data_IF_879039156140
#
_entry.id   IF_879039156140
#
_cell.length_a   1.000
_cell.length_b   1.000
_cell.length_c   1.000
_cell.angle_alpha   90.00
_cell.angle_beta   90.00
_cell.angle_gamma   90.00
#
_symmetry.space_group_name_H-M   'P 1'
#
loop_
_entity.id
_entity.type
_entity.pdbx_description
1 polymer ?
#
# COMPACT_ATOMS: atom_id res chain seq x y z
N UNK A 1 38.34 3.66 -45.15
CA UNK A 1 38.23 3.06 -46.45
C UNK A 1 37.75 1.83 -46.17
N UNK A 2 36.63 1.01 -46.24
CA UNK A 2 35.60 1.72 -46.85
C UNK A 2 34.36 0.85 -46.04
N UNK A 3 33.27 0.91 -45.09
CA UNK A 3 32.37 1.15 -46.06
C UNK A 3 31.43 -0.33 -46.48
N UNK A 4 30.75 -0.71 -45.59
CA UNK A 4 29.21 -1.28 -46.14
C UNK A 4 28.66 -1.72 -45.50
N UNK A 5 27.20 -0.60 -45.14
CA UNK A 5 25.85 -0.97 -44.53
C UNK A 5 25.46 -1.87 -44.61
N UNK A 6 24.95 -2.74 -43.89
CA UNK A 6 23.34 -4.02 -44.02
C UNK A 6 22.57 -3.70 -42.81
N UNK A 7 21.58 -2.92 -43.83
CA UNK A 7 20.16 -3.19 -43.38
C UNK A 7 19.60 -3.10 -42.17
N UNK A 8 19.17 -1.77 -41.97
CA UNK A 8 17.83 -1.60 -40.92
C UNK A 8 16.74 -2.38 -41.30
N UNK A 9 15.89 -3.28 -40.58
CA UNK A 9 14.44 -3.78 -40.77
C UNK A 9 13.36 -2.84 -40.61
N UNK A 10 12.51 -2.23 -40.91
CA UNK A 10 11.71 -1.21 -41.07
C UNK A 10 10.56 -0.57 -39.53
N UNK A 11 10.80 0.69 -39.17
CA UNK A 11 9.63 0.66 -38.26
C UNK A 11 7.98 0.08 -38.57
N UNK A 12 7.72 -1.08 -37.86
CA UNK A 12 6.31 -1.70 -37.44
C UNK A 12 5.33 -0.65 -37.03
N UNK A 13 4.90 0.73 -37.82
CA UNK A 13 3.84 1.16 -37.32
C UNK A 13 3.03 0.29 -36.24
N UNK A 14 2.20 0.94 -35.39
CA UNK A 14 1.20 0.40 -34.46
C UNK A 14 -0.22 0.22 -35.18
N UNK A 15 -0.81 -0.78 -34.44
CA UNK A 15 -2.19 -1.05 -34.99
C UNK A 15 -2.89 -0.08 -34.01
N UNK A 16 -4.44 1.13 -35.40
CA UNK A 16 -4.86 1.96 -34.71
C UNK A 16 -6.46 0.95 -34.70
N UNK A 17 -6.85 1.25 -32.93
CA UNK A 17 -8.29 0.84 -32.47
C UNK A 17 -8.56 1.93 -32.04
N UNK A 18 -9.33 3.03 -32.75
CA UNK A 18 -10.44 3.47 -32.10
C UNK A 18 -12.09 2.52 -33.15
N UNK A 19 -13.07 2.56 -32.86
CA UNK A 19 -13.93 3.49 -32.50
C UNK A 19 -14.25 3.43 -31.16
N UNK A 20 -15.07 4.64 -30.95
CA UNK A 20 -15.68 5.17 -29.73
C UNK A 20 -17.50 4.47 -30.27
N UNK A 21 -18.09 4.14 -29.22
CA UNK A 21 -19.74 4.00 -29.56
C UNK A 21 -20.10 4.72 -28.46
N UNK A 22 -21.13 5.37 -29.07
CA UNK A 22 -21.84 6.64 -28.46
C UNK A 22 -23.22 5.88 -27.65
N UNK A 23 -23.42 6.36 -26.77
CA UNK A 23 -25.10 6.94 -26.39
C UNK A 23 -26.22 5.82 -26.01
N UNK A 24 -26.11 5.11 -25.59
CA UNK A 24 -27.07 4.14 -25.29
C UNK A 24 -28.12 4.93 -23.90
N UNK A 25 -28.60 5.61 -23.83
CA UNK A 25 -29.29 5.98 -22.91
C UNK A 25 -31.17 6.30 -23.17
N UNK A 26 -31.45 5.11 -22.39
CA UNK A 26 -32.81 4.99 -22.40
C UNK A 26 -33.30 5.83 -21.28
N UNK A 27 -34.34 6.27 -21.04
CA UNK A 27 -35.08 7.62 -20.15
C UNK A 27 -35.39 7.24 -18.93
N UNK A 28 -35.36 7.89 -18.02
CA UNK A 28 -35.77 8.29 -16.51
C UNK A 28 -37.03 7.82 -16.82
N UNK A 29 -37.31 6.73 -15.65
CA UNK A 29 -38.90 6.14 -15.15
C UNK A 29 -38.80 6.12 -13.55
N UNK A 30 -39.54 6.82 -12.71
CA UNK A 30 -40.14 6.80 -11.57
C UNK A 30 -39.05 7.13 -10.46
N UNK A 31 -39.45 7.82 -9.13
CA UNK A 31 -40.13 8.35 -8.33
C UNK A 31 -40.08 6.37 -7.80
N UNK A 32 -39.53 6.94 -5.92
CA UNK A 32 -40.03 7.66 -5.05
C UNK A 32 -39.15 8.05 -4.28
N UNK A 33 -38.61 9.20 -3.30
CA UNK A 33 -37.98 10.06 -3.01
C UNK A 33 -38.67 8.98 -1.25
N UNK A 34 -37.94 7.75 -1.39
CA UNK A 34 -37.85 6.94 0.23
C UNK A 34 -37.40 8.48 1.18
N UNK A 35 -38.01 8.89 2.10
CA UNK A 35 -38.27 9.77 2.54
C UNK A 35 -36.55 9.26 3.95
N UNK A 36 -35.56 9.67 3.80
CA UNK A 36 -34.53 9.43 5.28
C UNK A 36 -35.00 9.29 6.14
N UNK A 37 -35.40 8.09 7.21
CA UNK A 37 -35.44 8.62 8.40
C UNK A 37 -34.55 9.38 9.19
N UNK A 38 -35.26 10.57 9.55
CA UNK A 38 -34.36 11.45 10.37
C UNK A 38 -34.40 10.53 12.29
N UNK A 39 -33.31 10.35 12.25
CA UNK A 39 -33.42 9.71 13.82
C UNK A 39 -33.18 8.15 13.64
N UNK A 40 -32.02 8.02 13.75
CA UNK A 40 -31.18 7.12 14.48
C UNK A 40 -29.57 7.23 13.97
N UNK A 41 -28.74 8.31 14.58
CA UNK A 41 -28.41 8.26 15.77
C UNK A 41 -28.14 6.27 16.84
N UNK A 42 -27.51 5.92 15.91
CA UNK A 42 -26.32 4.85 16.58
C UNK A 42 -24.83 5.83 16.07
N UNK A 43 -24.80 6.52 16.82
CA UNK A 43 -22.95 6.97 17.82
C UNK A 43 -22.42 5.48 17.26
N UNK A 44 -21.58 6.15 16.56
CA UNK A 44 -20.29 5.52 15.37
C UNK A 44 -19.53 5.00 16.60
N UNK A 45 -19.57 4.00 16.99
CA UNK A 45 -18.93 2.86 17.96
C UNK A 45 -17.61 2.45 17.15
N UNK A 46 -17.15 3.19 16.01
CA UNK A 46 -15.77 2.84 15.71
C UNK A 46 -15.02 4.02 16.45
N UNK A 47 -15.33 3.78 17.60
CA UNK A 47 -13.66 4.01 18.40
C UNK A 47 -12.94 2.89 18.00
N UNK A 48 -12.12 2.96 16.54
CA UNK A 48 -10.72 2.53 16.80
C UNK A 48 -9.82 3.76 16.94
N UNK A 49 -9.78 3.45 18.34
CA UNK A 49 -9.04 3.75 19.09
C UNK A 49 -7.53 3.88 18.69
N UNK A 50 -7.56 5.01 17.55
CA UNK A 50 -6.76 5.38 16.70
C UNK A 50 -5.04 4.98 17.34
N UNK A 51 -4.55 3.78 17.52
CA UNK A 51 -3.42 3.80 17.62
C UNK A 51 -2.32 4.83 16.91
N UNK A 52 -1.27 5.57 17.39
CA UNK A 52 -0.80 6.33 16.80
C UNK A 52 -0.15 5.83 15.58
N UNK A 53 -0.17 6.81 14.05
CA UNK A 53 0.63 5.88 13.03
C UNK A 53 1.81 5.66 13.30
N UNK A 54 1.82 4.57 13.22
CA UNK A 54 2.87 3.95 13.93
C UNK A 54 4.53 4.21 13.95
N UNK A 55 5.61 3.71 14.19
CA UNK A 55 6.91 4.36 14.79
C UNK A 55 6.92 4.39 13.21
N UNK A 56 7.79 6.05 12.93
CA UNK A 56 8.02 6.53 11.98
C UNK A 56 9.04 6.07 10.93
N UNK A 57 10.32 5.01 11.93
CA UNK A 57 11.20 5.00 11.20
C UNK A 57 11.16 3.08 10.90
N UNK A 58 10.00 2.76 11.24
CA UNK A 58 9.80 1.30 11.37
C UNK A 58 9.67 0.70 9.78
N UNK A 59 10.23 -0.13 9.87
CA UNK A 59 9.84 -0.85 8.30
C UNK A 59 8.28 -0.97 7.76
N UNK A 60 7.76 -1.69 8.69
CA UNK A 60 6.39 -1.74 8.44
C UNK A 60 5.48 -0.47 8.37
N UNK A 61 5.96 0.52 9.06
CA UNK A 61 5.30 2.01 8.61
C UNK A 61 3.58 1.47 8.78
N UNK A 62 2.89 1.43 7.88
CA UNK A 62 1.18 1.65 7.89
C UNK A 62 0.81 0.43 8.77
N UNK A 63 1.70 -0.63 8.47
CA UNK A 63 1.39 -1.96 9.71
C UNK A 63 2.16 -1.86 10.96
N UNK A 64 3.37 -1.20 10.99
CA UNK A 64 3.56 -0.94 12.49
C UNK A 64 2.43 -0.68 14.02
N UNK A 65 2.57 -1.57 14.71
CA UNK A 65 1.92 -1.29 15.62
C UNK A 65 2.35 -0.99 17.49
N UNK A 66 3.71 -0.46 17.22
CA UNK A 66 4.07 0.58 17.85
C UNK A 66 3.97 1.56 17.79
N UNK A 67 4.68 2.55 18.91
CA UNK A 67 4.36 4.28 19.02
C UNK A 67 5.61 4.71 18.39
N UNK A 68 5.74 6.03 17.89
CA UNK A 68 6.81 6.67 17.67
C UNK A 68 8.06 6.85 19.36
N UNK A 69 7.64 6.49 19.99
CA UNK A 69 8.86 6.28 21.40
C UNK A 69 9.39 5.30 21.63
N UNK A 70 8.96 3.98 20.71
CA UNK A 70 9.48 2.49 20.94
C UNK A 70 10.93 2.70 20.33
N UNK A 71 11.90 2.33 20.64
CA UNK A 71 13.07 1.91 20.72
C UNK A 71 13.23 1.43 18.87
N UNK A 72 14.50 1.94 18.47
CA UNK A 72 14.54 1.11 17.21
C UNK A 72 15.31 -0.44 17.18
N UNK A 73 14.72 -0.94 16.68
CA UNK A 73 16.02 -2.48 16.45
C UNK A 73 16.42 -2.91 14.98
N UNK A 74 17.27 -2.57 14.92
CA UNK A 74 18.18 -3.20 13.38
C UNK A 74 18.34 -4.69 13.61
N UNK A 75 17.37 -5.12 12.75
CA UNK A 75 17.46 -6.94 12.03
C UNK A 75 19.00 -7.06 12.00
N UNK A 76 19.64 -7.84 11.94
CA UNK A 76 21.21 -8.36 11.29
C UNK A 76 20.79 -9.95 10.82
N UNK A 77 20.73 -9.96 9.53
CA UNK A 77 20.95 -10.88 8.79
C UNK A 77 22.34 -11.54 8.23
N UNK A 78 22.90 -12.32 8.41
CA UNK A 78 24.27 -12.92 8.18
C UNK A 78 24.98 -11.97 8.52
N UNK A 79 25.20 -11.26 9.43
CA UNK A 79 26.31 -10.41 9.75
C UNK A 79 25.86 -8.82 9.01
N UNK A 80 24.43 -8.91 8.44
CA UNK A 80 24.67 -7.43 7.63
C UNK A 80 23.43 -6.62 8.46
N UNK A 81 23.83 -5.17 8.24
CA UNK A 81 22.72 -4.51 8.83
C UNK A 81 21.32 -4.26 7.58
N UNK A 82 20.32 -4.95 7.90
CA UNK A 82 18.81 -5.39 8.07
C UNK A 82 18.39 -4.29 7.75
N UNK A 83 16.68 -4.57 7.90
CA UNK A 83 15.99 -3.39 8.28
C UNK A 83 15.33 -3.27 9.49
N UNK A 84 14.85 -2.06 9.36
CA UNK A 84 14.78 -1.11 11.09
C UNK A 84 13.15 -1.70 11.46
N UNK A 85 13.28 -2.36 12.73
CA UNK A 85 11.81 -2.03 13.63
C UNK A 85 11.61 -2.02 14.52
N UNK A 86 10.15 -0.86 15.10
CA UNK A 86 10.40 -0.57 16.57
C UNK A 86 10.31 -1.64 17.57
N UNK A 87 10.53 -1.66 18.64
CA UNK A 87 10.65 -2.88 19.45
C UNK A 87 9.48 -4.07 19.86
N UNK A 88 8.03 -3.10 19.51
CA UNK A 88 6.60 -3.70 19.42
C UNK A 88 6.82 -4.74 18.66
N UNK A 89 6.81 -3.91 17.07
CA UNK A 89 7.35 -5.01 15.74
C UNK A 89 8.49 -6.02 16.27
N UNK A 90 9.46 -6.01 16.52
CA UNK A 90 10.76 -6.80 16.86
C UNK A 90 10.21 -7.86 17.63
N UNK A 91 9.63 -7.49 18.82
CA UNK A 91 8.66 -8.68 19.63
C UNK A 91 8.44 -9.42 19.23
N UNK A 92 7.30 -8.86 18.14
CA UNK A 92 6.25 -9.95 17.49
C UNK A 92 6.74 -10.80 16.57
N UNK A 93 7.94 -10.18 15.82
CA UNK A 93 8.65 -10.52 14.59
C UNK A 93 9.45 -12.24 15.67
N UNK A 94 9.90 -11.58 16.76
CA UNK A 94 10.83 -12.92 17.20
C UNK A 94 9.60 -13.96 17.85
N UNK A 95 8.38 -13.62 18.11
CA UNK A 95 7.61 -14.94 18.75
C UNK A 95 7.40 -15.69 17.69
N UNK A 96 7.77 -15.30 15.96
CA UNK A 96 7.57 -16.18 14.56
C UNK A 96 8.98 -16.72 14.49
N UNK A 97 9.89 -15.69 14.72
CA UNK A 97 11.38 -16.30 14.35
C UNK A 97 12.12 -16.10 15.55
N UNK A 98 12.25 -16.60 16.63
CA UNK A 98 13.11 -16.77 17.76
C UNK A 98 14.94 -16.73 17.44
N UNK A 99 15.06 -17.77 16.12
CA UNK A 99 16.56 -17.14 16.14
C UNK A 99 17.02 -16.15 15.02
N UNK A 100 16.12 -15.14 15.18
CA UNK A 100 16.80 -13.78 14.46
C UNK A 100 17.53 -13.02 15.61
N UNK A 101 18.47 -12.49 15.26
CA UNK A 101 19.49 -11.36 15.51
C UNK A 101 19.13 -10.05 15.17
N UNK A 102 18.95 -9.03 16.27
CA UNK A 102 18.62 -7.40 16.40
C UNK A 102 19.51 -6.25 17.54
N UNK A 103 19.73 -5.56 16.44
CA UNK A 103 20.71 -4.71 17.74
C UNK A 103 19.94 -3.20 17.96
N UNK A 104 19.50 -2.54 19.35
CA UNK A 104 19.17 -1.42 19.34
C UNK A 104 19.91 -0.18 18.67
N UNK A 105 19.50 0.56 17.96
CA UNK A 105 20.24 2.09 17.31
C UNK A 105 19.91 3.20 18.76
#
# INVERSE_FOLDING_TARGET
DDDNENGSPPARAPPRRAPAVPDDDPPEEGLDPEEPPADADLEGEDALEGDPPGHPMCTSQEDCQGSAEDILIRHILNGKNGDLYCRTCWESFLQQNPHLEGREE
#
